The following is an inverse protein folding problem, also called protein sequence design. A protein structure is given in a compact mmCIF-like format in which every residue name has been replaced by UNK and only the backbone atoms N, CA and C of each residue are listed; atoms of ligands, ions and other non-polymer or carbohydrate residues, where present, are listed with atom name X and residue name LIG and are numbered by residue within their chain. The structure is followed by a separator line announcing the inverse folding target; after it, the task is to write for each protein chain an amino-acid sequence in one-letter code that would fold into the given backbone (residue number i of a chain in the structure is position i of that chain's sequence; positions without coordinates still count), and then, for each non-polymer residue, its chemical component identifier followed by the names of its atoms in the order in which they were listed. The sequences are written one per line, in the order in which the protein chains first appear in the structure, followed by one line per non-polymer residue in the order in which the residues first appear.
data_IF_297624108938
#
_entry.id   IF_297624108938
#
_cell.length_a   1.000
_cell.length_b   1.000
_cell.length_c   1.000
_cell.angle_alpha   90.00
_cell.angle_beta   90.00
_cell.angle_gamma   90.00
#
_symmetry.space_group_name_H-M   'P 1'
#
loop_
_entity.id
_entity.type
_entity.pdbx_description
1 polymer ?
#
# COMPACT_ATOMS: atom_id res chain seq x y z
N UNK A 1 -38.97 -12.84 30.83
CA UNK A 1 -39.54 -13.94 30.16
C UNK A 1 -41.17 -13.04 29.99
N UNK A 2 -41.40 -11.88 29.29
CA UNK A 2 -42.79 -11.69 28.93
C UNK A 2 -43.27 -12.19 27.73
N UNK A 3 -44.05 -13.11 27.89
CA UNK A 3 -44.40 -13.77 26.65
C UNK A 3 -45.40 -12.76 26.14
N UNK A 4 -45.26 -11.96 25.38
CA UNK A 4 -46.27 -10.64 24.88
C UNK A 4 -47.71 -11.80 24.03
N UNK A 5 -48.20 -11.50 24.65
CA UNK A 5 -49.71 -12.80 23.85
C UNK A 5 -50.53 -11.95 22.68
N UNK A 6 -50.12 -11.09 22.43
CA UNK A 6 -50.46 -10.31 21.09
C UNK A 6 -50.04 -11.17 20.02
N UNK A 7 -50.92 -11.37 18.97
CA UNK A 7 -51.09 -11.91 17.62
C UNK A 7 -50.50 -10.59 17.12
N UNK A 8 -49.39 -11.19 16.26
CA UNK A 8 -48.85 -10.41 15.36
C UNK A 8 -48.93 -9.88 14.08
N UNK A 9 -49.72 -8.70 13.96
CA UNK A 9 -50.11 -8.22 11.84
C UNK A 9 -49.53 -8.49 11.50
N UNK A 10 -48.10 -8.47 11.34
CA UNK A 10 -47.45 -8.55 10.36
C UNK A 10 -46.17 -9.51 10.06
N UNK A 11 -44.94 -10.16 9.51
CA UNK A 11 -44.21 -10.37 9.62
C UNK A 11 -42.95 -10.07 8.54
N UNK A 12 -41.56 -9.43 8.85
CA UNK A 12 -40.75 -8.53 7.99
C UNK A 12 -39.40 -10.32 8.16
N UNK A 13 -39.42 -10.15 6.75
CA UNK A 13 -37.52 -10.80 6.64
C UNK A 13 -37.30 -10.45 5.15
N UNK A 14 -37.55 -8.77 4.77
CA UNK A 14 -36.53 -7.82 4.14
C UNK A 14 -37.36 -6.32 4.25
N UNK A 15 -36.72 -5.67 3.93
CA UNK A 15 -36.66 -4.00 3.55
C UNK A 15 -35.77 -3.60 2.15
N UNK A 16 -36.60 -2.55 1.59
CA UNK A 16 -36.13 -1.71 1.24
C UNK A 16 -35.70 -0.70 1.12
N UNK A 17 -34.70 -0.80 1.21
CA UNK A 17 -34.21 0.42 1.39
C UNK A 17 -33.66 1.79 0.41
N UNK A 18 -33.99 2.68 0.75
CA UNK A 18 -33.73 4.33 0.30
C UNK A 18 -32.53 4.17 -0.67
N UNK A 19 -32.05 3.95 -2.15
CA UNK A 19 -30.70 3.74 -2.93
C UNK A 19 -30.03 2.42 -3.10
N UNK A 20 -31.35 1.40 -2.93
CA UNK A 20 -30.78 -0.22 -2.89
C UNK A 20 -31.50 -0.61 -4.03
N UNK A 21 -30.87 -1.66 -4.93
CA UNK A 21 -30.94 -1.84 -5.91
C UNK A 21 -32.20 -3.42 -5.79
N UNK A 22 -31.86 -3.82 -4.74
CA UNK A 22 -32.97 -5.09 -3.84
C UNK A 22 -33.04 -5.46 -2.66
N UNK A 23 -33.96 -6.10 -2.68
CA UNK A 23 -34.41 -5.88 -0.80
C UNK A 23 -33.73 -6.58 0.07
N UNK A 24 -33.14 -5.71 1.07
CA UNK A 24 -32.28 -6.49 2.02
C UNK A 24 -32.78 -7.58 3.08
N UNK A 25 -32.11 -8.80 3.19
CA UNK A 25 -32.89 -9.49 4.64
C UNK A 25 -32.42 -8.66 5.53
N UNK A 26 -33.38 -8.87 6.67
CA UNK A 26 -33.39 -8.40 8.27
C UNK A 26 -33.85 -9.24 9.38
N UNK A 27 -32.98 -8.16 10.10
CA UNK A 27 -33.05 -9.38 11.83
C UNK A 27 -33.38 -8.19 12.60
N UNK A 28 -33.96 -8.90 13.73
CA UNK A 28 -34.34 -7.99 14.98
C UNK A 28 -33.36 -7.47 15.84
N UNK A 29 -33.10 -6.09 15.80
CA UNK A 29 -31.83 -5.99 16.77
C UNK A 29 -32.52 -5.34 18.18
N UNK A 30 -33.63 -4.86 18.17
CA UNK A 30 -34.21 -4.48 19.56
C UNK A 30 -35.43 -3.91 19.46
N UNK A 31 -36.20 -4.18 20.50
CA UNK A 31 -37.91 -3.73 20.83
C UNK A 31 -37.86 -2.62 21.84
N UNK A 32 -37.56 -1.80 22.02
CA UNK A 32 -37.97 -0.58 22.92
C UNK A 32 -39.13 0.11 23.16
N UNK A 33 -40.35 -0.37 23.85
CA UNK A 33 -42.12 -0.19 23.67
C UNK A 33 -42.41 -0.84 22.27
N UNK A 34 -43.03 0.56 21.64
CA UNK A 34 -43.55 0.30 20.53
C UNK A 34 -42.47 0.26 19.25
N UNK A 35 -41.25 0.37 19.28
CA UNK A 35 -40.12 1.20 18.40
C UNK A 35 -39.79 -0.35 17.87
N UNK A 36 -39.46 -0.98 16.88
CA UNK A 36 -39.11 -2.16 16.49
C UNK A 36 -37.59 -1.47 15.50
N UNK A 37 -36.77 -2.05 16.42
CA UNK A 37 -35.26 -1.73 15.43
C UNK A 37 -34.92 -3.18 14.63
N UNK A 38 -34.93 -2.83 13.44
CA UNK A 38 -34.26 -3.75 12.41
C UNK A 38 -33.11 -3.40 11.50
N UNK A 39 -32.04 -4.69 11.93
CA UNK A 39 -30.74 -4.55 11.19
C UNK A 39 -30.86 -4.80 10.06
N UNK A 40 -30.04 -4.91 9.40
CA UNK A 40 -29.66 -5.97 7.88
C UNK A 40 -28.66 -6.85 8.33
N UNK A 41 -28.93 -7.94 7.60
CA UNK A 41 -27.90 -9.33 8.06
C UNK A 41 -26.90 -8.99 7.28
N UNK A 42 -25.63 -9.38 8.41
CA UNK A 42 -24.44 -9.33 7.88
C UNK A 42 -23.82 -10.30 7.33
N UNK A 43 -22.68 -10.68 6.93
CA UNK A 43 -22.14 -11.63 6.42
C UNK A 43 -21.51 -13.25 7.42
N UNK A 44 -21.01 -12.38 8.64
CA UNK A 44 -20.85 -12.98 10.07
C UNK A 44 -22.41 -14.08 10.54
N UNK A 45 -23.37 -13.40 9.84
CA UNK A 45 -24.42 -13.92 10.13
C UNK A 45 -24.95 -15.02 9.24
N UNK A 46 -24.26 -15.86 8.21
CA UNK A 46 -24.75 -16.25 7.41
C UNK A 46 -25.24 -17.90 7.66
N UNK A 47 -24.79 -18.69 8.75
CA UNK A 47 -25.24 -19.73 9.65
C UNK A 47 -26.77 -19.41 10.24
N UNK A 48 -27.13 -18.72 10.36
CA UNK A 48 -28.47 -17.96 11.15
C UNK A 48 -29.50 -17.68 10.00
N UNK A 49 -30.71 -18.46 9.81
CA UNK A 49 -31.60 -17.79 8.58
C UNK A 49 -32.34 -17.23 9.71
N UNK A 50 -32.33 -15.86 9.68
CA UNK A 50 -32.74 -15.32 10.73
C UNK A 50 -34.62 -15.51 10.75
N UNK A 51 -34.97 -15.98 11.56
CA UNK A 51 -36.53 -15.50 12.12
C UNK A 51 -37.20 -14.30 11.93
N UNK A 52 -38.42 -14.51 11.26
CA UNK A 52 -38.91 -13.25 10.61
C UNK A 52 -39.50 -12.65 11.67
N UNK A 53 -39.54 -11.48 11.86
CA UNK A 53 -39.61 -10.30 12.53
C UNK A 53 -41.13 -10.04 13.14
N UNK A 54 -41.99 -10.24 13.86
CA UNK A 54 -43.11 -10.22 14.08
C UNK A 54 -43.35 -8.60 14.65
N UNK A 55 -44.38 -7.69 13.92
CA UNK A 55 -45.15 -6.44 14.22
C UNK A 55 -46.68 -6.85 14.61
N UNK A 56 -46.62 -6.18 15.67
CA UNK A 56 -47.73 -6.56 16.59
C UNK A 56 -48.52 -4.61 16.17
N UNK A 57 -49.96 -4.75 16.23
CA UNK A 57 -50.53 -3.81 16.11
C UNK A 57 -49.90 -2.52 17.27
N UNK A 58 -49.68 -1.08 16.64
CA UNK A 58 -49.21 -0.16 17.36
C UNK A 58 -47.68 -0.36 17.15
N UNK A 59 -47.29 -0.87 16.52
CA UNK A 59 -45.46 -0.98 16.40
C UNK A 59 -44.79 0.32 15.53
N UNK A 60 -44.20 0.41 15.21
CA UNK A 60 -43.40 1.46 14.81
C UNK A 60 -41.98 0.82 14.01
N UNK A 61 -41.93 0.25 13.10
CA UNK A 61 -40.49 -0.11 12.41
C UNK A 61 -39.78 0.83 12.09
N UNK A 62 -38.41 0.65 12.64
CA UNK A 62 -37.39 1.48 12.87
C UNK A 62 -36.21 0.74 12.36
N UNK A 63 -35.61 1.45 11.38
CA UNK A 63 -34.59 0.30 9.46
C UNK A 63 -33.32 0.94 9.81
N UNK A 64 -32.38 0.08 10.66
CA UNK A 64 -30.89 0.55 11.37
C UNK A 64 -30.32 0.98 9.61
N UNK A 65 -29.61 2.07 9.48
CA UNK A 65 -28.62 2.21 8.35
C UNK A 65 -27.29 1.02 8.57
N UNK A 66 -26.44 0.43 8.25
CA UNK A 66 -25.38 -0.31 7.96
C UNK A 66 -24.22 0.90 7.31
N UNK A 67 -23.12 0.74 8.04
CA UNK A 67 -21.76 1.40 7.55
C UNK A 67 -20.86 0.17 7.43
N UNK A 68 -20.01 -0.05 6.50
CA UNK A 68 -19.19 -1.28 6.86
C UNK A 68 -17.51 -0.39 6.54
N UNK A 69 -17.95 0.72 5.78
CA UNK A 69 -16.36 1.15 5.26
C UNK A 69 -16.38 2.88 5.68
N UNK A 70 -15.33 3.80 5.77
CA UNK A 70 -15.23 5.17 5.54
C UNK A 70 -14.19 5.00 4.42
N UNK A 71 -14.22 6.31 3.64
CA UNK A 71 -13.47 6.37 2.70
C UNK A 71 -11.98 7.46 2.97
N UNK A 72 -10.32 7.43 2.70
CA UNK A 72 -9.64 7.86 2.89
C UNK A 72 -9.85 9.07 1.60
N UNK A 73 -9.64 10.13 1.08
CA UNK A 73 -9.33 11.36 0.43
C UNK A 73 -8.53 12.14 0.35
N UNK A 74 -8.18 12.97 -0.72
CA UNK A 74 -6.96 14.27 -0.51
C UNK A 74 -7.58 15.24 -0.73
N UNK A 75 -9.07 15.31 -0.55
CA UNK A 75 -10.37 16.41 -1.04
C UNK A 75 -11.05 16.06 -0.10
N UNK A 76 -11.86 17.34 0.67
CA UNK A 76 -12.57 17.42 1.68
C UNK A 76 -14.21 17.04 1.19
N UNK A 77 -14.39 16.70 -0.47
CA UNK A 77 -15.69 16.31 -0.94
C UNK A 77 -15.62 15.94 -2.30
N UNK A 78 -15.56 14.61 -2.53
CA UNK A 78 -16.29 14.29 -3.64
C UNK A 78 -15.69 12.81 -4.21
N UNK A 79 -15.92 12.07 -5.31
CA UNK A 79 -15.05 11.29 -6.09
C UNK A 79 -13.37 11.46 -6.29
N UNK A 80 -13.23 12.79 -6.19
CA UNK A 80 -11.52 13.05 -6.46
C UNK A 80 -10.92 13.03 -5.93
N UNK A 81 -9.73 12.44 -5.64
CA UNK A 81 -8.47 12.47 -4.66
C UNK A 81 -8.90 11.08 -3.91
N UNK A 82 -9.82 10.40 -4.17
CA UNK A 82 -9.64 8.59 -3.33
C UNK A 82 -9.08 8.34 -3.41
N UNK A 83 -8.25 7.90 -2.19
CA UNK A 83 -6.96 6.87 -1.71
C UNK A 83 -7.51 5.26 -1.92
N UNK A 84 -8.39 5.29 -0.50
CA UNK A 84 -8.15 3.83 -0.20
C UNK A 84 -10.01 3.71 0.91
N UNK A 85 -10.72 2.68 0.90
CA UNK A 85 -11.03 2.15 1.86
C UNK A 85 -10.88 1.72 3.42
N UNK A 86 -11.19 2.08 4.35
CA UNK A 86 -11.14 2.13 5.56
C UNK A 86 -12.29 0.89 6.03
N UNK A 87 -12.17 -0.18 6.42
CA UNK A 87 -12.56 -1.20 7.45
C UNK A 87 -13.15 -1.08 8.31
N UNK A 88 -15.07 -0.11 9.12
CA UNK A 88 -14.54 0.21 10.54
C UNK A 88 -15.86 -1.12 11.44
N UNK A 89 -15.33 -0.79 12.51
CA UNK A 89 -16.05 -1.64 13.19
C UNK A 89 -16.73 -1.15 14.65
N UNK A 90 -17.78 -1.45 15.09
CA UNK A 90 -18.53 -0.89 16.66
C UNK A 90 -17.18 -1.24 17.60
N UNK A 91 -17.64 -0.37 18.02
CA UNK A 91 -16.79 0.12 19.67
C UNK A 91 -17.27 -0.44 21.07
N UNK A 92 -18.57 0.78 20.71
CA UNK A 92 -20.06 1.15 21.92
C UNK A 92 -20.80 1.41 21.14
N UNK A 93 -22.15 1.58 21.92
CA UNK A 93 -23.42 2.52 21.54
C UNK A 93 -23.46 3.20 23.27
N UNK A 94 -23.74 4.52 23.22
CA UNK A 94 -24.22 5.46 24.01
C UNK A 94 -25.87 5.94 23.14
N UNK A 95 -26.40 6.40 23.81
CA UNK A 95 -27.86 7.11 23.80
C UNK A 95 -28.06 8.47 22.48
N UNK A 96 -28.19 7.83 21.24
CA UNK A 96 -27.90 8.98 20.26
C UNK A 96 -26.85 8.69 19.61
N UNK A 97 -26.18 8.16 19.79
CA UNK A 97 -24.70 7.75 19.25
C UNK A 97 -23.98 6.49 19.28
N UNK A 98 -23.16 6.21 17.88
CA UNK A 98 -22.21 5.09 17.87
C UNK A 98 -21.04 5.72 17.89
N UNK A 99 -20.27 4.92 18.46
CA UNK A 99 -18.74 5.28 18.33
C UNK A 99 -18.25 3.73 17.55
N UNK A 100 -17.46 4.25 16.97
CA UNK A 100 -17.09 3.06 15.92
C UNK A 100 -15.08 3.23 15.41
N UNK A 101 -14.43 2.61 14.95
CA UNK A 101 -12.87 2.38 14.81
C UNK A 101 -12.57 1.56 13.57
N UNK A 102 -11.25 2.39 12.91
CA UNK A 102 -10.73 1.42 11.45
C UNK A 102 -10.70 -0.08 12.36
N UNK A 103 -10.70 -1.09 11.69
CA UNK A 103 -10.29 -2.71 11.79
C UNK A 103 -8.89 -2.56 12.03
N UNK A 104 -7.93 -3.28 12.44
CA UNK A 104 -6.54 -2.92 12.99
C UNK A 104 -6.09 -3.64 11.99
N UNK A 105 -4.53 -3.42 11.39
CA UNK A 105 -4.08 -4.42 10.58
C UNK A 105 -4.10 -5.93 11.25
N UNK A 106 -4.43 -7.26 10.94
CA UNK A 106 -4.25 -8.34 11.00
C UNK A 106 -5.24 -8.70 11.95
N UNK A 107 -6.26 -7.83 12.21
CA UNK A 107 -7.22 -8.68 12.93
C UNK A 107 -8.68 -8.74 11.95
N UNK A 108 -9.20 -10.04 12.61
CA UNK A 108 -10.06 -10.65 11.84
C UNK A 108 -10.97 -10.37 11.27
N UNK A 109 -11.25 -9.84 10.04
CA UNK A 109 -12.94 -9.54 9.93
C UNK A 109 -13.97 -10.55 9.36
N UNK A 110 -14.63 -10.08 10.33
CA UNK A 110 -16.17 -11.44 10.40
C UNK A 110 -16.76 -10.93 9.36
N UNK A 111 -16.95 -9.45 8.81
CA UNK A 111 -18.25 -8.55 8.10
C UNK A 111 -18.94 -8.17 8.54
N UNK A 112 -18.77 -7.78 10.41
CA UNK A 112 -19.53 -7.41 10.78
C UNK A 112 -20.42 -5.62 10.79
N UNK A 113 -20.94 -5.33 10.40
CA UNK A 113 -21.42 -3.72 10.15
C UNK A 113 -21.47 -2.71 11.03
N UNK A 114 -21.38 -1.68 11.64
CA UNK A 114 -22.31 -0.64 12.13
C UNK A 114 -22.97 -0.79 11.55
N UNK A 115 -24.26 -0.68 12.55
CA UNK A 115 -25.58 -0.70 12.11
C UNK A 115 -26.03 1.06 13.61
N UNK A 116 -26.42 1.89 12.71
CA UNK A 116 -26.96 3.24 13.64
C UNK A 116 -28.41 3.40 13.19
N UNK A 117 -29.19 4.12 14.09
CA UNK A 117 -30.60 4.17 14.05
C UNK A 117 -30.65 5.67 13.35
N UNK A 118 -31.80 5.83 12.64
CA UNK A 118 -32.25 6.68 12.43
C UNK A 118 -32.25 8.40 13.28
N UNK A 119 -31.62 9.27 13.24
CA UNK A 119 -31.19 10.33 14.11
C UNK A 119 -29.86 10.44 14.97
N UNK A 120 -29.30 9.63 15.03
CA UNK A 120 -28.26 8.96 16.34
C UNK A 120 -26.45 9.27 15.06
N UNK A 121 -26.04 10.06 15.80
CA UNK A 121 -24.59 10.54 15.68
C UNK A 121 -23.62 9.01 14.97
N UNK A 122 -22.59 9.11 14.84
CA UNK A 122 -21.42 8.20 14.53
C UNK A 122 -20.36 9.03 14.70
N UNK A 123 -19.34 8.48 15.49
CA UNK A 123 -18.00 8.94 15.62
C UNK A 123 -17.27 7.74 15.49
N UNK A 124 -16.46 8.41 14.79
CA UNK A 124 -15.18 7.07 14.09
C UNK A 124 -14.03 7.65 14.39
N UNK A 125 -13.21 6.84 15.11
CA UNK A 125 -12.03 7.10 15.31
C UNK A 125 -10.66 6.16 14.09
N UNK A 126 -10.45 7.12 13.54
CA UNK A 126 -9.61 6.87 12.26
C UNK A 126 -8.40 6.33 13.16
N UNK A 127 -7.87 5.07 12.33
CA UNK A 127 -6.30 4.64 12.58
C UNK A 127 -5.83 4.33 11.08
N UNK A 128 -5.00 4.64 10.61
CA UNK A 128 -3.88 4.65 9.50
C UNK A 128 -2.94 3.73 9.98
N UNK A 129 -2.53 1.89 9.37
CA UNK A 129 -1.64 1.68 9.47
C UNK A 129 -0.78 1.12 7.94
N UNK A 130 0.60 1.54 8.49
CA UNK A 130 1.24 1.35 6.53
C UNK A 130 1.17 -0.04 6.59
N UNK A 131 1.64 -0.60 6.95
CA UNK A 131 1.40 -2.42 6.48
C UNK A 131 -0.32 -2.30 5.86
N UNK A 132 -1.35 -1.86 6.06
CA UNK A 132 -2.82 -2.19 5.86
C UNK A 132 -2.65 -1.25 4.50
N UNK A 133 -2.24 -0.04 4.55
CA UNK A 133 -1.76 0.94 3.11
C UNK A 133 -0.82 -0.31 1.93
N UNK A 134 0.14 -0.81 2.67
CA UNK A 134 0.85 -1.74 1.42
C UNK A 134 0.24 -3.08 1.01
N UNK A 135 -0.63 -3.71 1.94
CA UNK A 135 -1.79 -4.80 1.23
C UNK A 135 -2.95 -4.62 0.40
N UNK A 136 -3.28 -3.45 0.97
CA UNK A 136 -4.34 -2.71 -0.76
C UNK A 136 -3.44 -2.06 -2.00
N UNK A 137 -2.09 -1.76 -1.39
CA UNK A 137 -1.84 -1.55 -2.82
C UNK A 137 -1.29 -2.83 -3.67
N UNK A 138 -0.80 -3.97 -2.76
CA UNK A 138 -0.41 -4.99 -3.32
C UNK A 138 -1.59 -6.03 -3.89
N UNK A 139 -3.26 -5.33 -3.96
CA UNK A 139 -4.16 -6.23 -4.23
C UNK A 139 -4.30 -6.02 -6.03
N UNK A 140 -3.82 -7.11 -6.84
CA UNK A 140 -3.61 -7.37 -8.47
C UNK A 140 -2.35 -6.46 -8.44
N UNK A 141 -1.17 -6.92 -7.63
CA UNK A 141 0.26 -6.75 -8.32
C UNK A 141 0.85 -8.83 -8.21
N UNK A 142 1.51 -8.83 -8.98
CA UNK A 142 1.86 -10.26 -9.00
C UNK A 142 3.53 -9.37 -8.84
N UNK A 143 4.16 -9.67 -8.11
CA UNK A 143 5.57 -10.16 -7.24
C UNK A 143 5.70 -8.91 -6.54
N UNK A 144 6.66 -7.58 -7.50
CA UNK A 144 7.01 -6.58 -6.74
C UNK A 144 5.76 -5.43 -6.37
N UNK A 145 5.28 -5.05 -5.17
CA UNK A 145 4.54 -3.80 -5.09
C UNK A 145 5.23 -2.74 -5.22
N UNK A 146 5.29 -1.76 -5.85
CA UNK A 146 5.46 0.06 -5.80
C UNK A 146 5.50 0.54 -4.23
N UNK A 147 6.47 0.95 -4.21
CA UNK A 147 6.43 1.39 -2.54
C UNK A 147 6.11 2.81 -2.87
N UNK A 148 6.62 3.63 -3.30
CA UNK A 148 5.76 5.05 -4.09
C UNK A 148 4.30 5.60 -3.25
N UNK A 149 3.63 4.56 -4.38
CA UNK A 149 2.15 4.73 -3.76
C UNK A 149 1.75 4.07 -2.61
N UNK A 150 2.51 3.84 -1.53
CA UNK A 150 1.99 2.69 -0.32
C UNK A 150 2.29 4.25 0.52
N UNK A 151 3.66 4.35 0.31
CA UNK A 151 4.12 5.94 1.10
C UNK A 151 3.49 6.97 0.10
N UNK A 152 2.83 7.39 -0.75
CA UNK A 152 2.50 8.53 -1.08
C UNK A 152 0.64 8.86 -0.62
N UNK A 153 0.21 7.63 -0.12
CA UNK A 153 -0.84 7.02 0.87
C UNK A 153 -0.70 7.54 2.16
N UNK A 154 0.64 6.68 2.80
CA UNK A 154 0.59 7.03 4.28
C UNK A 154 1.06 8.93 4.10
N UNK A 155 1.83 9.21 3.59
CA UNK A 155 2.30 10.65 3.70
C UNK A 155 0.92 12.01 3.48
N UNK A 156 0.10 11.47 3.08
CA UNK A 156 -1.37 12.37 2.26
C UNK A 156 -1.90 12.60 3.77
N UNK A 157 -2.00 11.08 4.70
CA UNK A 157 -2.63 11.30 6.25
C UNK A 157 -2.08 11.74 7.15
N UNK A 158 -0.21 11.88 6.35
CA UNK A 158 0.48 12.70 7.75
C UNK A 158 0.17 13.65 8.22
N UNK A 159 0.61 14.75 9.31
CA UNK A 159 0.37 16.12 9.49
C UNK A 159 1.27 17.08 9.00
N UNK A 160 0.63 17.70 8.41
CA UNK A 160 1.51 18.90 7.56
C UNK A 160 2.36 19.85 8.09
N UNK A 161 2.50 20.13 9.57
CA UNK A 161 3.31 20.97 10.19
C UNK A 161 4.76 20.32 10.03
N UNK A 162 5.65 21.06 9.21
CA UNK A 162 7.58 21.21 9.14
C UNK A 162 7.96 19.90 8.35
N UNK A 163 7.15 19.47 7.42
CA UNK A 163 7.29 17.67 7.18
C UNK A 163 7.28 17.72 5.52
N UNK A 164 7.34 19.05 4.70
CA UNK A 164 7.50 18.79 3.28
C UNK A 164 9.07 18.01 2.63
N UNK A 165 9.94 18.81 3.47
CA UNK A 165 11.66 18.23 3.10
C UNK A 165 11.48 16.48 3.17
N UNK A 166 11.21 16.35 4.53
CA UNK A 166 11.03 14.88 4.61
C UNK A 166 9.82 13.49 3.86
N UNK A 167 8.92 14.70 3.33
CA UNK A 167 7.92 13.60 2.57
C UNK A 167 8.78 13.68 0.87
N UNK A 168 9.01 14.91 0.51
CA UNK A 168 10.05 15.18 -0.67
C UNK A 168 10.86 14.14 -0.66
N UNK A 169 11.91 14.04 0.29
CA UNK A 169 13.29 12.76 0.19
C UNK A 169 12.39 11.68 0.40
N UNK A 170 11.47 10.99 0.84
CA UNK A 170 11.02 9.31 1.11
C UNK A 170 10.34 9.43 -0.18
N UNK A 171 9.76 10.57 -0.94
CA UNK A 171 8.35 9.52 -2.15
C UNK A 171 10.04 9.78 -3.40
N UNK A 172 10.59 10.42 -3.28
CA UNK A 172 11.93 10.77 -3.79
C UNK A 172 13.06 9.60 -4.51
N UNK A 173 13.25 8.89 -2.80
CA UNK A 173 13.62 7.44 -2.36
C UNK A 173 12.85 6.69 -3.22
N UNK A 174 11.51 6.39 -2.83
CA UNK A 174 10.82 5.45 -3.10
C UNK A 174 10.19 5.40 -4.77
N UNK A 175 10.46 6.08 -5.40
CA UNK A 175 10.15 6.51 -6.81
C UNK A 175 11.58 6.02 -7.52
N UNK A 176 12.68 6.15 -7.12
CA UNK A 176 14.09 5.70 -7.30
C UNK A 176 13.95 4.17 -7.06
N UNK A 177 13.52 3.52 -6.15
CA UNK A 177 13.30 1.75 -5.54
C UNK A 177 12.59 1.38 -6.71
N UNK A 178 11.21 1.82 -7.26
CA UNK A 178 10.31 1.94 -7.83
C UNK A 178 10.60 1.76 -9.47
N UNK A 179 11.43 3.19 -10.22
CA UNK A 179 11.90 2.72 -11.48
C UNK A 179 13.08 1.64 -11.26
N UNK A 180 13.61 2.00 -10.49
CA UNK A 180 15.05 1.00 -10.32
C UNK A 180 14.57 -0.76 -10.66
N UNK A 181 13.64 -1.66 -9.89
CA UNK A 181 12.98 -2.67 -10.15
C UNK A 181 11.89 -2.63 -11.52
N UNK A 182 11.49 -1.98 -12.09
CA UNK A 182 10.83 -1.80 -13.12
C UNK A 182 12.32 -2.14 -14.58
N UNK A 183 12.81 -1.29 -14.28
CA UNK A 183 13.77 -1.29 -15.32
C UNK A 183 14.97 -3.01 -15.17
N UNK A 184 15.02 -3.44 -13.51
CA UNK A 184 15.58 -4.93 -13.29
C UNK A 184 14.57 -6.04 -14.32
N UNK A 185 13.21 -5.82 -14.04
CA UNK A 185 12.20 -6.52 -14.63
C UNK A 185 12.47 -6.53 -16.20
N UNK A 186 12.85 -5.79 -16.66
CA UNK A 186 12.93 -4.79 -18.11
C UNK A 186 14.45 -5.68 -18.77
N UNK A 187 15.22 -5.96 -17.79
CA UNK A 187 16.61 -6.59 -18.33
C UNK A 187 16.19 -7.46 -18.08
N UNK A 188 15.59 -8.14 -17.77
CA UNK A 188 15.24 -9.97 -17.61
C UNK A 188 14.33 -10.19 -18.10
N UNK A 189 12.98 -9.79 -18.56
CA UNK A 189 12.42 -9.90 -19.75
C UNK A 189 13.28 -9.93 -21.14
N UNK A 190 14.33 -9.04 -21.27
CA UNK A 190 14.97 -8.47 -22.39
C UNK A 190 16.13 -10.18 -22.49
N UNK A 191 16.70 -10.09 -21.19
CA UNK A 191 17.65 -11.19 -21.57
C UNK A 191 16.77 -12.83 -22.08
N UNK A 192 15.35 -12.64 -21.63
CA UNK A 192 14.54 -13.99 -21.95
C UNK A 192 14.20 -14.25 -23.30
N UNK A 193 14.41 -12.63 -23.98
CA UNK A 193 13.86 -12.68 -25.56
C UNK A 193 14.12 -13.37 -26.75
N UNK A 194 13.44 -14.03 -27.32
CA UNK A 194 14.62 -14.71 -28.02
C UNK A 194 14.00 -13.94 -30.06
N UNK A 195 14.43 -12.91 -30.17
CA UNK A 195 14.28 -11.73 -30.91
C UNK A 195 15.28 -12.51 -32.30
N UNK A 196 13.94 -12.37 -33.36
CA UNK A 196 13.90 -13.23 -34.63
C UNK A 196 15.31 -12.20 -35.74
N UNK A 197 16.16 -13.21 -35.88
CA UNK A 197 17.57 -11.82 -37.04
C UNK A 197 18.58 -11.02 -36.33
N UNK A 198 19.37 -10.86 -36.93
CA UNK A 198 20.53 -10.05 -36.61
C UNK A 198 20.22 -8.64 -36.04
N UNK A 199 19.22 -7.87 -36.74
CA UNK A 199 18.55 -6.60 -36.03
C UNK A 199 18.20 -6.49 -34.98
N UNK A 200 16.98 -7.34 -35.15
CA UNK A 200 16.37 -7.38 -33.46
C UNK A 200 17.05 -7.89 -32.49
N UNK A 201 18.13 -8.88 -32.64
CA UNK A 201 19.10 -9.16 -31.48
C UNK A 201 20.08 -7.63 -30.89
N UNK A 202 20.45 -7.31 -32.02
CA UNK A 202 21.27 -5.62 -31.70
C UNK A 202 20.12 -4.87 -30.95
N UNK A 203 18.91 -4.88 -31.42
CA UNK A 203 18.21 -3.94 -30.58
C UNK A 203 17.87 -4.35 -29.30
N UNK A 204 17.67 -5.17 -28.94
CA UNK A 204 17.00 -6.07 -27.59
C UNK A 204 18.26 -5.82 -26.69
N UNK A 205 19.98 -6.03 -26.98
CA UNK A 205 21.07 -5.86 -26.32
C UNK A 205 20.91 -4.65 -26.20
N UNK A 206 21.12 -3.76 -27.06
CA UNK A 206 21.59 -2.27 -26.51
C UNK A 206 20.05 -1.84 -25.81
N UNK A 207 19.06 -2.01 -25.87
CA UNK A 207 18.27 -1.42 -25.18
C UNK A 207 18.30 -2.06 -23.66
N UNK A 208 18.55 -3.50 -23.36
CA UNK A 208 19.04 -4.28 -22.15
C UNK A 208 20.32 -3.91 -21.35
N UNK A 209 21.36 -3.00 -22.16
CA UNK A 209 22.79 -2.09 -21.73
C UNK A 209 21.82 -0.82 -21.11
N UNK A 210 21.10 -0.16 -22.07
CA UNK A 210 20.51 1.13 -21.37
C UNK A 210 19.73 0.89 -20.09
N UNK A 211 18.92 -0.25 -20.00
CA UNK A 211 18.21 -0.55 -18.93
C UNK A 211 18.63 -0.66 -17.62
N UNK A 212 19.89 -1.39 -17.84
CA UNK A 212 20.75 -1.65 -16.96
C UNK A 212 21.36 -0.21 -16.13
N UNK A 213 21.81 0.24 -17.14
CA UNK A 213 22.83 1.46 -16.34
C UNK A 213 21.90 2.49 -16.02
N UNK A 214 20.40 2.63 -16.39
CA UNK A 214 19.73 3.44 -15.81
C UNK A 214 18.90 2.93 -14.20
N UNK A 215 18.59 1.55 -14.40
CA UNK A 215 18.09 0.53 -13.54
C UNK A 215 19.32 0.85 -12.02
N UNK A 216 20.53 0.54 -12.32
CA UNK A 216 21.78 0.69 -11.47
C UNK A 216 22.03 2.03 -10.46
N UNK A 217 22.23 3.34 -11.69
CA UNK A 217 21.63 4.60 -10.90
C UNK A 217 20.62 5.08 -10.14
N UNK A 218 19.83 4.26 -10.87
CA UNK A 218 18.54 4.32 -9.56
C UNK A 218 18.52 3.79 -8.51
N UNK A 219 18.54 2.78 -8.57
CA UNK A 219 19.06 1.93 -7.22
C UNK A 219 20.06 2.54 -6.51
N UNK A 220 21.37 2.95 -6.94
CA UNK A 220 22.51 3.32 -6.06
C UNK A 220 21.93 5.22 -4.95
N UNK A 221 21.19 5.61 -6.34
CA UNK A 221 20.36 6.49 -5.36
C UNK A 221 19.46 6.45 -4.35
N UNK A 222 19.05 5.76 -4.50
CA UNK A 222 17.73 5.18 -3.48
C UNK A 222 18.43 4.16 -2.40
N UNK A 223 19.58 4.00 -2.46
CA UNK A 223 20.65 3.04 -1.48
C UNK A 223 21.05 4.25 -0.61
N UNK A 224 21.78 5.31 -0.86
CA UNK A 224 22.03 6.32 -0.81
C UNK A 224 21.35 6.91 0.00
N UNK A 225 20.26 7.20 -0.53
CA UNK A 225 19.27 7.79 0.24
C UNK A 225 18.63 6.81 1.60
N UNK A 226 18.52 5.87 1.38
CA UNK A 226 18.44 4.93 2.42
C UNK A 226 18.99 5.26 3.97
N UNK A 227 20.31 5.28 3.31
CA UNK A 227 22.03 5.18 4.54
C UNK A 227 22.03 6.81 5.31
N UNK A 228 21.44 7.70 4.46
CA UNK A 228 21.27 9.28 5.18
C UNK A 228 20.28 9.47 5.63
N UNK A 229 19.18 8.52 5.60
CA UNK A 229 17.83 8.89 5.61
C UNK A 229 18.01 8.95 7.67
N UNK A 230 18.86 8.51 8.54
CA UNK A 230 18.88 9.04 9.80
C UNK A 230 19.32 10.71 10.01
N UNK A 231 19.85 11.56 9.19
CA UNK A 231 20.23 12.66 9.24
C UNK A 231 19.19 13.21 8.63
N UNK A 232 18.53 12.40 7.01
CA UNK A 232 17.53 13.57 6.50
C UNK A 232 16.10 13.75 7.24
N UNK A 233 15.89 12.38 7.37
CA UNK A 233 14.32 12.18 8.00
C UNK A 233 14.41 12.20 9.40
N UNK A 234 15.48 12.39 10.30
CA UNK A 234 15.48 12.02 11.80
C UNK A 234 14.86 10.46 12.36
N UNK A 235 14.80 9.45 11.50
CA UNK A 235 14.51 8.04 11.72
C UNK A 235 15.88 7.65 12.83
N UNK A 236 15.31 6.72 13.65
CA UNK A 236 16.34 5.65 14.24
C UNK A 236 16.26 4.10 14.10
N UNK A 237 15.33 4.02 12.68
CA UNK A 237 15.74 2.90 12.22
C UNK A 237 16.66 2.23 11.45
N UNK A 238 17.06 1.02 11.80
CA UNK A 238 18.65 0.22 11.36
C UNK A 238 18.90 0.57 10.05
N UNK A 239 19.24 0.87 9.29
CA UNK A 239 20.37 0.27 7.66
C UNK A 239 20.25 -1.06 7.68
N UNK A 240 19.64 -1.71 6.87
CA UNK A 240 19.67 -3.10 6.70
C UNK A 240 21.04 -3.11 6.04
N UNK A 241 21.61 -4.48 6.85
CA UNK A 241 23.07 -5.07 6.20
C UNK A 241 23.29 -5.44 4.79
N UNK A 242 22.11 -6.27 4.17
CA UNK A 242 22.04 -5.99 3.01
C UNK A 242 22.21 -5.13 1.88
N UNK A 243 22.17 -3.35 2.37
CA UNK A 243 22.24 -1.92 1.92
C UNK A 243 23.35 -1.53 1.82
N UNK A 244 23.75 -1.72 3.63
CA UNK A 244 25.41 -1.76 3.47
C UNK A 244 26.63 -2.53 2.96
N UNK A 245 26.33 -3.63 2.85
CA UNK A 245 27.02 -4.29 2.28
C UNK A 245 27.64 -4.11 0.85
N UNK A 246 26.18 -3.97 0.17
CA UNK A 246 26.54 -3.72 -1.35
C UNK A 246 26.73 -2.30 -1.74
N UNK A 247 26.51 -1.60 -0.89
CA UNK A 247 26.49 -0.26 -1.11
C UNK A 247 27.64 0.26 -1.48
N UNK A 248 29.12 -0.27 -1.36
CA UNK A 248 30.30 0.06 -2.41
C UNK A 248 30.51 -0.43 -4.01
N UNK A 249 29.32 -1.58 -3.60
CA UNK A 249 29.56 -2.30 -5.34
C UNK A 249 28.49 -1.68 -6.01
N UNK A 250 27.36 -1.33 -5.45
CA UNK A 250 26.70 -0.15 -6.43
C UNK A 250 26.84 1.01 -6.78
N UNK A 251 27.84 1.79 -5.97
CA UNK A 251 28.25 2.84 -6.08
C UNK A 251 29.57 2.50 -7.08
N UNK A 252 30.20 1.75 -7.20
CA UNK A 252 31.19 1.90 -8.12
C UNK A 252 30.32 1.74 -9.29
N UNK A 253 29.88 0.78 -9.51
CA UNK A 253 28.82 -0.02 -10.57
C UNK A 253 28.26 1.61 -11.50
N UNK A 254 27.13 2.42 -10.59
CA UNK A 254 26.84 3.85 -10.60
C UNK A 254 27.99 4.14 -11.28
N UNK A 255 28.91 4.60 -10.74
CA UNK A 255 30.30 5.49 -11.39
C UNK A 255 30.96 4.76 -12.41
N UNK A 256 31.32 3.54 -12.76
CA UNK A 256 31.24 3.47 -13.87
C UNK A 256 30.34 3.76 -15.02
N UNK A 257 28.99 3.51 -15.14
CA UNK A 257 28.23 3.48 -16.30
C UNK A 257 28.19 5.47 -16.18
N UNK A 258 28.00 6.02 -15.30
CA UNK A 258 28.27 7.83 -14.98
C UNK A 258 28.99 8.17 -15.84
N UNK A 259 30.35 7.56 -15.78
CA UNK A 259 31.64 8.21 -16.20
C UNK A 259 32.18 7.53 -17.59
N UNK A 260 31.58 6.76 -17.93
CA UNK A 260 31.58 5.94 -19.10
C UNK A 260 32.73 6.01 -20.32
N UNK A 261 32.42 7.42 -20.60
CA UNK A 261 33.13 8.17 -22.07
C UNK A 261 34.27 8.62 -21.16
N UNK A 262 34.72 9.42 -20.02
CA UNK A 262 35.61 10.13 -19.49
C UNK A 262 36.76 8.69 -19.25
N UNK A 263 36.14 7.63 -18.90
CA UNK A 263 37.22 6.59 -18.74
C UNK A 263 37.79 5.69 -19.57
N UNK A 264 36.96 5.81 -20.51
CA UNK A 264 37.23 5.57 -21.72
C UNK A 264 38.52 5.80 -22.44
N UNK A 265 37.90 7.52 -22.50
CA UNK A 265 38.66 8.60 -23.01
C UNK A 265 40.16 9.02 -22.39
N UNK A 266 40.23 8.18 -21.05
CA UNK A 266 41.65 8.79 -20.04
C UNK A 266 41.89 10.03 -19.82
N UNK A 267 40.25 10.86 -19.90
CA UNK A 267 40.16 12.17 -19.39
C UNK A 267 40.22 12.33 -17.57
N UNK A 268 39.60 11.20 -16.81
CA UNK A 268 39.93 11.07 -15.32
C UNK A 268 41.34 10.89 -14.75
N UNK A 269 41.91 11.62 -15.06
CA UNK A 269 43.18 11.08 -14.09
C UNK A 269 44.33 10.78 -15.41
N UNK A 270 44.28 11.25 -16.22
CA UNK A 270 45.45 11.40 -17.28
C UNK A 270 45.82 9.95 -17.79
N UNK A 271 44.93 9.34 -17.57
CA UNK A 271 45.12 7.35 -18.74
C UNK A 271 44.03 6.84 -18.30
N UNK A 272 43.57 6.17 -19.26
CA UNK A 272 42.26 5.01 -19.35
C UNK A 272 42.32 4.30 -17.84
N UNK A 273 41.30 4.00 -17.46
CA UNK A 273 41.31 3.43 -16.20
C UNK A 273 41.15 1.64 -16.29
N UNK A 274 42.76 1.12 -15.53
CA UNK A 274 42.74 -0.16 -16.08
C UNK A 274 41.21 -1.03 -15.98
N UNK A 275 39.89 -0.73 -15.44
CA UNK A 275 39.07 -1.35 -15.08
C UNK A 275 38.16 -1.11 -15.92
N UNK A 276 37.85 -0.42 -16.63
CA UNK A 276 37.10 0.88 -17.39
C UNK A 276 36.62 0.17 -18.51
N UNK A 277 37.31 -0.83 -19.49
CA UNK A 277 36.58 -1.44 -20.57
C UNK A 277 35.81 -3.01 -19.67
N UNK A 278 35.89 -3.51 -18.28
CA UNK A 278 35.10 -4.32 -17.67
C UNK A 278 33.90 -4.11 -17.90
N UNK A 279 33.49 -2.87 -17.84
CA UNK A 279 31.68 -2.15 -17.14
C UNK A 279 31.46 -2.59 -18.98
N UNK A 280 31.74 -3.22 -20.04
CA UNK A 280 31.16 -3.40 -21.68
C UNK A 280 31.45 -4.53 -21.60
N UNK A 281 31.62 -5.24 -20.44
CA UNK A 281 31.34 -6.92 -20.56
C UNK A 281 29.89 -7.38 -20.52
N UNK A 282 28.93 -6.89 -21.60
CA UNK A 282 27.89 -7.37 -21.27
C UNK A 282 27.44 -8.90 -21.38
N UNK A 283 28.23 -9.78 -22.05
CA UNK A 283 28.00 -11.01 -21.89
C UNK A 283 27.70 -11.39 -20.88
N UNK A 284 28.43 -11.00 -19.54
CA UNK A 284 28.13 -11.15 -18.38
C UNK A 284 26.67 -11.49 -17.98
N UNK A 285 26.38 -10.20 -17.85
CA UNK A 285 25.00 -10.18 -18.05
C UNK A 285 23.89 -10.10 -18.86
N UNK A 286 24.19 -10.35 -20.14
CA UNK A 286 23.28 -11.31 -21.08
C UNK A 286 23.28 -12.68 -20.12
N UNK A 287 24.53 -13.83 -20.72
CA UNK A 287 24.38 -14.89 -20.12
C UNK A 287 24.47 -15.05 -18.31
N UNK A 288 25.01 -15.02 -18.03
CA UNK A 288 25.34 -15.15 -16.18
C UNK A 288 24.24 -13.97 -15.79
N UNK A 289 23.92 -13.05 -15.96
CA UNK A 289 22.61 -12.03 -15.31
C UNK A 289 23.42 -11.25 -13.98
N UNK A 290 24.87 -10.99 -14.66
CA UNK A 290 25.98 -10.56 -13.36
C UNK A 290 26.28 -8.87 -14.16
N UNK A 291 26.62 -8.02 -13.31
CA UNK A 291 27.06 -7.07 -14.03
C UNK A 291 28.41 -6.88 -13.29
N UNK A 292 29.40 -6.85 -13.87
CA UNK A 292 30.91 -6.57 -13.53
C UNK A 292 31.59 -5.32 -13.61
N UNK A 293 32.34 -4.83 -12.52
CA UNK A 293 33.27 -3.50 -12.71
C UNK A 293 34.22 -4.10 -11.87
N UNK A 294 35.46 -4.16 -12.41
CA UNK A 294 36.55 -4.96 -11.46
C UNK A 294 36.48 -5.64 -11.00
N UNK A 295 36.71 -5.48 -9.46
CA UNK A 295 36.57 -6.78 -8.69
C UNK A 295 35.18 -6.83 -7.80
N UNK A 296 33.86 -5.80 -8.31
CA UNK A 296 33.01 -5.36 -8.34
C UNK A 296 31.67 -6.40 -8.99
N UNK A 297 31.17 -7.22 -8.30
CA UNK A 297 30.32 -7.82 -8.61
C UNK A 297 28.65 -7.97 -8.11
N UNK A 298 27.57 -7.66 -9.13
CA UNK A 298 26.30 -7.37 -8.70
C UNK A 298 25.63 -8.53 -9.65
N UNK A 299 24.64 -9.22 -8.72
CA UNK A 299 23.70 -10.45 -9.38
C UNK A 299 22.96 -9.80 -9.64
N UNK A 300 21.79 -10.24 -11.06
CA UNK A 300 20.91 -9.93 -10.28
C UNK A 300 19.74 -10.76 -10.16
N UNK A 301 20.12 -12.29 -9.75
CA UNK A 301 19.06 -12.73 -9.57
C UNK A 301 19.47 -13.40 -8.10
N UNK A 302 20.18 -12.75 -7.11
CA UNK A 302 20.47 -13.24 -5.71
C UNK A 302 20.43 -11.24 -5.17
N UNK A 303 21.79 -10.64 -5.42
CA UNK A 303 21.97 -9.39 -4.55
C UNK A 303 21.01 -8.20 -4.99
N UNK A 304 19.84 -8.59 -6.17
CA UNK A 304 19.17 -7.45 -6.55
C UNK A 304 18.06 -7.41 -5.74
N UNK A 305 17.58 -8.52 -5.94
CA UNK A 305 16.10 -8.96 -5.35
C UNK A 305 16.48 -8.35 -3.71
N UNK A 306 17.40 -8.74 -3.40
CA UNK A 306 17.73 -8.65 -1.81
C UNK A 306 18.13 -6.94 -1.42
N UNK A 307 18.52 -6.72 -1.88
CA UNK A 307 18.78 -4.65 -1.53
C UNK A 307 17.77 -4.43 -2.20
N UNK A 308 16.54 -4.75 -3.21
CA UNK A 308 15.61 -3.91 -3.16
C UNK A 308 14.55 -4.18 -2.46
N UNK A 309 14.22 -5.53 -1.61
CA UNK A 309 13.21 -6.12 -0.58
C UNK A 309 13.72 -4.88 0.66
N UNK A 310 15.15 -5.07 0.84
CA UNK A 310 15.11 -4.30 1.89
C UNK A 310 15.42 -3.34 2.34
N UNK A 311 15.44 -2.36 0.88
CA UNK A 311 15.84 -1.33 0.60
C UNK A 311 13.90 -0.46 0.90
N UNK A 312 13.12 -1.45 0.30
CA UNK A 312 11.86 -0.89 0.34
C UNK A 312 10.95 -1.12 1.84
N UNK A 313 11.50 -2.39 2.39
CA UNK A 313 11.30 -2.12 3.97
C UNK A 313 11.89 -1.49 5.10
N UNK A 314 12.52 -1.05 4.75
CA UNK A 314 13.57 0.09 5.11
C UNK A 314 13.04 1.32 5.17
N UNK A 315 13.27 1.72 3.70
CA UNK A 315 11.55 3.30 3.24
C UNK A 315 10.30 2.73 4.16
N UNK A 316 9.51 1.88 3.79
CA UNK A 316 8.66 1.56 5.03
C UNK A 316 8.61 1.71 6.44
N UNK A 317 9.76 1.68 7.03
CA UNK A 317 10.49 1.09 8.74
C UNK A 317 10.23 3.06 9.10
N UNK A 318 11.62 3.36 8.28
CA UNK A 318 11.36 4.76 8.48
C UNK A 318 10.14 6.18 7.75
N UNK A 319 9.52 6.17 7.02
CA UNK A 319 8.38 6.44 7.00
C UNK A 319 7.30 6.34 8.03
N UNK A 320 6.91 4.79 9.13
CA UNK A 320 6.61 5.09 10.04
C UNK A 320 6.99 5.74 11.33
N UNK A 321 8.15 5.60 11.39
CA UNK A 321 8.73 5.94 12.91
C UNK A 321 8.79 7.97 12.50
N UNK A 322 9.46 8.11 11.12
CA UNK A 322 9.61 9.77 11.02
C UNK A 322 8.51 10.59 10.97
N UNK A 323 7.11 10.16 10.22
CA UNK A 323 5.99 10.74 9.66
C UNK A 323 4.76 9.88 10.09
N UNK A 324 4.59 9.78 11.31
CA UNK A 324 3.53 8.66 11.26
C UNK A 324 1.95 9.70 11.28
N UNK A 325 0.73 9.44 10.76
CA UNK A 325 -0.47 9.65 10.47
C UNK A 325 -0.82 10.36 12.02
N UNK A 326 -2.24 11.24 11.81
CA UNK A 326 -2.49 11.87 13.18
C UNK A 326 -3.94 11.11 12.91
N UNK A 327 -4.05 10.77 14.28
CA UNK A 327 -5.19 10.13 14.63
C UNK A 327 -6.51 10.64 14.78
N UNK A 328 -7.33 10.97 14.04
CA UNK A 328 -8.39 11.88 13.83
C UNK A 328 -9.75 11.00 14.05
N UNK A 329 -10.86 11.79 14.82
CA UNK A 329 -12.03 11.44 15.38
C UNK A 329 -12.89 12.30 14.36
N UNK A 330 -14.12 11.67 13.51
CA UNK A 330 -14.39 12.12 12.69
C UNK A 330 -16.07 11.92 12.91
N UNK A 331 -16.78 12.80 13.00
CA UNK A 331 -18.48 12.66 13.54
C UNK A 331 -19.23 12.83 12.02
N UNK A 332 -20.59 11.62 11.86
CA UNK A 332 -20.91 11.92 11.19
C UNK A 332 -22.69 12.14 11.46
#
# INVERSE_FOLDING_TARGET
MNTDDRKPVQHINAVMRKDADLPERVMLHERDGNIVYVRCVDPCDTDQDPAPVPLFDGDQLCVMVHLSHVSLHMSAAGTHGYMMPLRIVLVRREPGKVVARTLRFSEPDDGSRVHVAPGDSVEVQVTLELDAVDEFESQGNIGYVPVTPVLFTWLAAASQSDTDQRRRYLLAAARRLDLAQSLFQRVEELRQSDPEGAPAVRRAVFEMVGAVELAVVSLSRAVDMSRRAGAELGTTATVPSAISAHFATVTAIRHAYEHIEERALGKVHGNPHRDALTIFAHDSVVRDGVITYGSHRLDLATDVPQIIAATRQFLKTAAGEALPPVTTDITL
#
